data_IF_718340556208
#
_entry.id   IF_718340556208
#
_cell.length_a   1.000
_cell.length_b   1.000
_cell.length_c   1.000
_cell.angle_alpha   90.00
_cell.angle_beta   90.00
_cell.angle_gamma   90.00
#
_symmetry.space_group_name_H-M   'P 1'
#
loop_
_entity.id
_entity.type
_entity.pdbx_description
1 polymer ?
#
# COMPACT_ATOMS: atom_id res chain seq x y z
N UNK A 1 -14.75 -2.32 18.07
CA UNK A 1 -13.26 -2.77 17.43
C UNK A 1 -12.62 -2.45 18.08
N UNK A 2 -11.75 -3.09 19.42
CA UNK A 2 -10.34 -2.96 20.10
C UNK A 2 -9.57 -1.87 19.36
N UNK A 3 -8.60 -0.96 19.75
CA UNK A 3 -8.11 -0.10 19.46
C UNK A 3 -6.53 -0.78 19.01
N UNK A 4 -6.25 -2.26 19.51
CA UNK A 4 -5.03 -2.74 18.82
C UNK A 4 -5.12 -3.47 17.94
N UNK A 5 -7.09 -3.98 17.46
CA UNK A 5 -6.80 -4.32 16.46
C UNK A 5 -6.91 -3.77 15.64
N UNK A 6 -7.75 -2.22 15.60
CA UNK A 6 -7.46 -1.03 14.81
C UNK A 6 -5.96 -0.81 14.46
N UNK A 7 -4.89 -0.45 15.33
CA UNK A 7 -3.62 -0.46 14.78
C UNK A 7 -3.14 -1.54 13.83
N UNK A 8 -3.54 -2.85 13.58
CA UNK A 8 -2.86 -3.92 12.94
C UNK A 8 -3.30 -3.79 11.50
N UNK A 9 -4.39 -2.58 11.57
CA UNK A 9 -4.52 -2.81 9.81
C UNK A 9 -3.85 -1.49 9.49
N UNK A 10 -2.88 -0.08 9.93
CA UNK A 10 -2.47 1.22 9.61
C UNK A 10 -1.38 1.11 9.33
N UNK A 11 -1.25 1.12 7.38
CA UNK A 11 0.00 1.83 7.48
C UNK A 11 0.08 3.39 7.45
N UNK A 12 1.00 3.53 8.63
CA UNK A 12 1.07 5.18 9.09
C UNK A 12 2.37 5.52 8.17
N UNK A 13 1.22 6.70 6.99
CA UNK A 13 1.99 6.76 5.54
C UNK A 13 2.59 8.30 5.79
N UNK A 14 3.82 8.53 4.92
CA UNK A 14 4.37 10.12 4.72
C UNK A 14 5.40 9.77 3.64
N UNK A 15 4.39 10.34 2.37
CA UNK A 15 5.32 9.88 1.22
C UNK A 15 5.75 11.43 0.62
N UNK A 16 5.07 12.78 0.83
CA UNK A 16 5.01 14.01 0.56
C UNK A 16 6.65 13.97 -0.03
N UNK A 17 6.88 15.04 -0.99
CA UNK A 17 8.04 15.47 -1.57
C UNK A 17 9.06 16.29 -0.39
N UNK A 18 8.22 17.09 0.03
CA UNK A 18 8.67 18.32 0.89
C UNK A 18 8.78 17.70 2.75
N UNK A 19 8.77 16.41 2.79
CA UNK A 19 8.71 15.87 4.52
C UNK A 19 9.97 16.04 4.69
N UNK A 20 10.20 16.56 5.72
CA UNK A 20 12.00 16.44 6.70
C UNK A 20 11.75 15.28 7.49
N UNK A 21 12.90 15.29 8.00
CA UNK A 21 13.97 13.66 9.33
C UNK A 21 12.77 13.83 10.11
N UNK A 22 12.65 15.32 10.38
CA UNK A 22 11.36 15.45 11.80
C UNK A 22 10.35 14.89 11.75
N UNK A 23 9.65 15.14 10.93
CA UNK A 23 8.39 14.44 10.57
C UNK A 23 8.22 12.89 10.76
N UNK A 24 9.61 12.11 9.92
CA UNK A 24 9.37 10.95 9.44
C UNK A 24 9.82 10.61 11.27
N UNK A 25 10.98 10.70 11.73
CA UNK A 25 10.94 10.07 13.29
C UNK A 25 9.66 10.50 14.01
N UNK A 26 9.02 11.60 13.92
CA UNK A 26 7.53 11.73 14.58
C UNK A 26 6.59 10.59 14.36
N UNK A 27 6.59 10.28 12.84
CA UNK A 27 5.88 9.10 12.55
C UNK A 27 6.15 8.24 12.81
N UNK A 28 7.61 7.48 12.62
CA UNK A 28 8.17 6.12 13.73
C UNK A 28 7.61 6.30 14.86
N UNK A 29 7.73 7.55 15.94
CA UNK A 29 7.34 7.54 17.20
C UNK A 29 5.96 7.38 17.55
N UNK A 30 5.04 7.61 16.43
CA UNK A 30 3.59 7.70 16.48
C UNK A 30 3.40 6.03 16.29
N UNK A 31 3.72 5.53 15.37
CA UNK A 31 3.82 3.93 14.67
C UNK A 31 3.65 3.45 15.98
N UNK A 32 5.38 3.46 17.05
CA UNK A 32 5.90 2.36 17.81
C UNK A 32 4.61 2.65 18.95
N UNK A 33 4.48 3.68 19.08
CA UNK A 33 3.38 4.03 20.38
C UNK A 33 2.23 3.56 20.63
N UNK A 34 1.33 3.60 19.16
CA UNK A 34 0.15 2.94 18.62
C UNK A 34 0.38 1.26 18.09
N UNK A 35 1.23 0.92 18.10
CA UNK A 35 1.93 -0.64 17.60
C UNK A 35 1.24 -0.33 16.07
N UNK A 36 1.27 0.35 15.11
CA UNK A 36 1.10 0.27 13.87
C UNK A 36 1.32 -1.03 12.90
N UNK A 37 0.57 -1.44 12.09
CA UNK A 37 1.07 -2.25 11.14
C UNK A 37 2.79 -1.90 10.80
N UNK A 38 2.22 -1.14 10.20
CA UNK A 38 3.79 -0.51 9.19
C UNK A 38 4.06 1.14 9.36
N UNK A 39 5.18 1.96 9.20
CA UNK A 39 5.41 3.06 8.34
C UNK A 39 5.20 2.66 7.13
N UNK A 40 4.99 3.75 6.51
CA UNK A 40 4.87 3.66 4.88
C UNK A 40 5.93 5.03 4.42
N UNK A 41 6.95 5.02 4.13
CA UNK A 41 7.86 6.25 3.69
C UNK A 41 8.23 6.11 1.97
N UNK A 42 9.23 7.61 1.90
CA UNK A 42 10.03 7.38 0.66
C UNK A 42 11.25 6.21 0.66
N UNK A 43 11.99 5.88 -0.31
CA UNK A 43 13.30 4.81 -0.06
C UNK A 43 14.25 5.49 0.49
N UNK A 44 14.29 6.95 0.00
CA UNK A 44 15.31 7.63 0.89
C UNK A 44 15.18 7.41 2.27
N UNK A 45 14.28 7.39 3.01
CA UNK A 45 14.02 7.16 4.31
C UNK A 45 13.95 5.90 4.97
N UNK A 46 13.91 4.46 4.47
CA UNK A 46 14.29 3.43 4.73
C UNK A 46 15.13 2.85 5.97
N UNK A 47 16.11 3.44 5.76
CA UNK A 47 17.46 3.18 6.58
C UNK A 47 16.79 3.89 8.14
N UNK A 48 16.78 5.40 7.80
CA UNK A 48 16.38 5.40 9.27
C UNK A 48 15.20 5.17 10.04
N UNK A 49 14.26 4.76 9.38
CA UNK A 49 13.26 4.29 10.05
C UNK A 49 13.21 3.00 10.56
N UNK A 50 14.22 1.93 9.41
CA UNK A 50 14.36 0.52 10.67
C UNK A 50 15.71 1.19 11.67
N UNK A 51 16.05 2.14 12.01
CA UNK A 51 16.72 2.25 13.38
C UNK A 51 15.90 2.89 14.03
N UNK A 52 15.20 3.82 13.89
CA UNK A 52 13.81 4.37 14.81
C UNK A 52 12.90 3.37 15.18
N UNK A 53 12.57 2.54 14.65
CA UNK A 53 11.69 1.15 14.66
C UNK A 53 12.59 -0.52 15.33
N UNK A 54 13.71 -0.09 15.61
CA UNK A 54 13.93 -1.22 16.06
C UNK A 54 13.66 -1.59 17.40
N UNK A 55 13.52 -3.32 17.52
CA UNK A 55 12.46 -4.21 18.36
C UNK A 55 11.28 -3.41 18.78
N UNK A 56 10.47 -2.77 18.01
CA UNK A 56 9.13 -2.30 18.22
C UNK A 56 7.50 -3.09 17.78
N UNK A 57 8.35 -3.91 16.74
CA UNK A 57 7.38 -4.88 16.02
C UNK A 57 6.91 -4.06 14.53
N UNK A 58 7.20 -2.68 14.72
CA UNK A 58 6.27 -2.21 13.67
C UNK A 58 6.98 -2.66 12.24
N UNK A 59 6.82 -2.54 10.85
CA UNK A 59 7.18 -2.89 9.78
C UNK A 59 7.71 -1.39 9.33
N UNK A 60 8.65 -1.42 8.65
CA UNK A 60 9.25 -0.53 7.49
C UNK A 60 8.60 -1.24 6.11
N UNK A 61 7.48 -0.18 5.59
CA UNK A 61 7.39 -0.17 3.99
C UNK A 61 7.75 0.93 3.33
N UNK A 62 8.13 0.90 2.21
CA UNK A 62 8.58 2.02 1.19
C UNK A 62 8.05 1.68 -0.36
N UNK A 63 8.42 2.49 -0.95
CA UNK A 63 7.31 2.11 -2.40
C UNK A 63 8.53 1.89 -3.84
N UNK A 64 8.28 1.65 -4.54
CA UNK A 64 8.91 1.43 -5.90
C UNK A 64 8.22 1.54 -6.96
N UNK A 65 9.08 1.99 -8.11
CA UNK A 65 8.50 2.90 -9.21
C UNK A 65 7.38 4.08 -9.00
N UNK A 66 7.65 4.48 -7.82
CA UNK A 66 6.28 5.46 -7.54
C UNK A 66 6.23 6.81 -7.56
N UNK A 67 5.64 7.95 -8.05
CA UNK A 67 4.12 7.47 -7.71
C UNK A 67 3.42 6.89 -9.70
N UNK A 68 4.45 7.13 -10.55
CA UNK A 68 3.88 6.96 -11.64
C UNK A 68 4.23 5.62 -12.35
N UNK A 69 4.82 4.66 -11.79
CA UNK A 69 4.88 2.94 -12.33
C UNK A 69 5.41 2.89 -13.18
N UNK A 70 6.05 4.48 -14.19
CA UNK A 70 6.56 4.41 -15.63
C UNK A 70 8.04 4.23 -15.80
N UNK A 71 8.63 3.23 -14.91
CA UNK A 71 10.21 2.77 -15.23
C UNK A 71 10.23 1.79 -15.60
N UNK A 72 11.09 1.48 -15.78
CA UNK A 72 11.54 -0.30 -16.39
C UNK A 72 11.41 -1.73 -15.27
N UNK A 73 10.57 -2.59 -15.63
CA UNK A 73 10.53 -3.79 -14.70
C UNK A 73 12.16 -3.83 -13.42
N UNK A 74 13.36 -3.86 -14.72
CA UNK A 74 14.25 -4.32 -13.96
C UNK A 74 14.73 -2.76 -13.38
N UNK A 75 14.63 -1.51 -13.29
CA UNK A 75 14.80 -0.43 -12.58
C UNK A 75 13.70 -0.46 -11.04
N UNK A 76 12.49 -0.90 -11.22
CA UNK A 76 11.78 -1.78 -10.53
C UNK A 76 12.36 -2.95 -9.37
N UNK A 77 13.07 -3.41 -10.05
CA UNK A 77 13.25 -5.01 -9.24
C UNK A 77 14.59 -4.32 -8.55
N UNK A 78 15.89 -3.55 -9.25
CA UNK A 78 16.80 -2.89 -8.35
C UNK A 78 16.61 -2.15 -7.38
N UNK A 79 15.45 -1.42 -7.35
CA UNK A 79 15.36 -0.66 -6.21
C UNK A 79 14.49 -1.47 -5.10
N UNK A 80 13.94 -2.57 -5.88
CA UNK A 80 13.50 -3.50 -4.16
C UNK A 80 14.60 -4.24 -3.95
N UNK A 81 15.66 -4.32 -4.58
CA UNK A 81 16.83 -5.32 -3.99
C UNK A 81 17.68 -3.96 -3.24
N UNK A 82 17.48 -2.81 -3.26
CA UNK A 82 18.34 -1.87 -2.39
C UNK A 82 17.61 -1.25 -1.27
N UNK A 83 15.54 -1.27 -1.36
CA UNK A 83 15.15 -0.68 -0.53
C UNK A 83 14.60 -2.17 0.79
N UNK A 84 15.19 -3.46 0.21
CA UNK A 84 15.25 -4.63 1.21
C UNK A 84 16.51 -4.48 2.04
N UNK A 85 17.35 -4.28 1.04
CA UNK A 85 19.13 -3.96 1.93
C UNK A 85 18.92 -3.15 2.55
N UNK A 86 18.64 -2.15 2.56
CA UNK A 86 18.32 -0.54 3.22
C UNK A 86 17.51 -0.76 4.58
N UNK A 87 16.39 -1.90 4.43
CA UNK A 87 15.99 -2.43 5.92
C UNK A 87 14.13 -2.56 5.69
N UNK A 88 13.60 -2.52 4.22
CA UNK A 88 12.92 -2.45 4.08
C UNK A 88 11.25 -3.92 4.70
N UNK A 89 10.73 -4.16 5.60
CA UNK A 89 9.99 -5.57 5.17
C UNK A 89 8.90 -5.32 4.16
N UNK A 90 8.73 -4.68 3.71
CA UNK A 90 7.50 -4.18 2.79
C UNK A 90 7.86 -3.47 1.91
N UNK A 91 7.38 -4.15 0.43
CA UNK A 91 7.27 -2.74 -0.39
C UNK A 91 5.77 -2.46 -1.71
N UNK A 92 5.38 -1.78 -1.60
CA UNK A 92 4.39 -0.82 -2.43
C UNK A 92 4.50 -0.84 -3.67
N UNK A 93 4.44 -1.64 -5.05
CA UNK A 93 5.09 -1.23 -6.07
C UNK A 93 3.99 -0.60 -6.94
N UNK A 94 4.09 0.13 -7.93
CA UNK A 94 3.19 0.61 -8.81
C UNK A 94 3.38 -0.15 -10.40
N UNK A 95 2.31 -0.56 -10.56
CA UNK A 95 1.81 -0.94 -12.01
C UNK A 95 2.68 0.05 -13.05
N UNK A 96 2.93 -0.64 -14.02
CA UNK A 96 3.07 0.12 -15.13
C UNK A 96 1.07 0.39 -16.40
N UNK A 97 0.97 1.51 -15.40
CA UNK A 97 -0.46 1.73 -15.79
C UNK A 97 -0.63 2.10 -16.97
N UNK A 98 0.78 2.73 -18.36
CA UNK A 98 0.64 2.66 -19.49
C UNK A 98 -0.29 1.18 -19.84
N UNK A 99 0.81 -0.15 -19.60
CA UNK A 99 0.31 -1.15 -20.27
C UNK A 99 -0.88 -1.39 -20.15
N UNK A 100 -1.35 -1.36 -18.55
CA UNK A 100 -2.97 -2.10 -18.13
C UNK A 100 -4.01 -1.11 -18.64
N UNK A 101 -3.98 -0.06 -19.31
CA UNK A 101 -4.70 0.73 -20.13
C UNK A 101 -4.51 0.23 -21.66
N UNK A 102 -3.57 -0.11 -22.11
CA UNK A 102 -3.26 -0.56 -23.23
C UNK A 102 -3.81 -2.76 -23.59
N UNK A 103 -4.03 -3.08 -22.22
CA UNK A 103 -4.52 -4.17 -22.17
C UNK A 103 -2.94 -5.12 -22.66
N UNK A 104 -2.06 -4.73 -22.10
CA UNK A 104 -0.77 -5.45 -22.52
C UNK A 104 -0.13 -6.26 -21.12
N UNK A 105 -1.70 -7.09 -20.75
CA UNK A 105 -1.24 -7.24 -19.32
C UNK A 105 0.00 -8.61 -19.43
N UNK A 106 0.57 -9.59 -20.34
CA UNK A 106 1.79 -9.83 -19.82
C UNK A 106 2.74 -9.15 -19.37
N UNK A 107 3.19 -7.90 -19.94
CA UNK A 107 4.02 -6.65 -19.26
C UNK A 107 3.98 -6.48 -17.80
N UNK A 108 2.29 -6.54 -17.29
CA UNK A 108 1.79 -5.86 -16.13
C UNK A 108 2.49 -7.34 -15.53
N UNK A 109 1.82 -8.30 -15.71
CA UNK A 109 2.43 -9.42 -14.95
C UNK A 109 3.92 -9.14 -15.09
N UNK A 110 4.81 -9.53 -15.96
CA UNK A 110 6.02 -9.70 -15.94
C UNK A 110 6.82 -8.30 -15.01
N UNK A 111 6.11 -7.03 -14.97
CA UNK A 111 6.59 -5.84 -14.29
C UNK A 111 6.49 -6.51 -12.99
N UNK A 112 5.31 -7.39 -12.71
CA UNK A 112 4.98 -7.24 -10.87
C UNK A 112 6.02 -8.44 -10.40
N UNK A 113 6.19 -9.52 -11.51
CA UNK A 113 7.17 -10.69 -11.17
C UNK A 113 8.35 -10.28 -10.94
N UNK A 114 9.25 -9.33 -12.11
CA UNK A 114 10.38 -9.09 -11.30
C UNK A 114 10.39 -8.10 -10.07
N UNK A 115 9.66 -7.48 -9.77
CA UNK A 115 9.85 -7.01 -8.00
C UNK A 115 9.39 -8.45 -7.18
N UNK A 116 8.77 -8.88 -7.59
CA UNK A 116 8.38 -10.14 -6.80
C UNK A 116 9.33 -10.89 -6.29
N UNK A 117 10.03 -11.37 -7.79
CA UNK A 117 11.43 -12.10 -7.97
C UNK A 117 12.79 -11.36 -6.84
N UNK A 118 13.06 -10.13 -7.07
CA UNK A 118 14.00 -9.34 -6.22
C UNK A 118 13.41 -9.07 -4.67
N UNK A 119 12.23 -8.97 -4.54
CA UNK A 119 12.09 -8.93 -3.23
C UNK A 119 12.36 -10.29 -2.01
N UNK A 120 11.84 -11.48 -2.77
CA UNK A 120 12.08 -13.25 -2.46
C UNK A 120 13.63 -13.26 -2.26
N UNK A 121 14.68 -12.89 -3.12
CA UNK A 121 16.04 -13.11 -3.16
C UNK A 121 16.46 -11.66 -2.79
N UNK A 122 16.72 -10.63 -2.23
CA UNK A 122 16.78 -9.52 -1.40
C UNK A 122 16.19 -10.19 0.23
N UNK A 123 15.13 -10.36 0.38
CA UNK A 123 14.27 -10.97 1.55
C UNK A 123 15.02 -12.49 1.61
N UNK A 124 15.48 -13.39 1.15
CA UNK A 124 16.40 -14.57 1.69
C UNK A 124 17.77 -14.13 1.89
N UNK A 125 18.30 -13.08 1.60
CA UNK A 125 19.55 -12.70 1.81
C UNK A 125 19.83 -11.90 2.95
N UNK A 126 18.62 -11.65 2.94
CA UNK A 126 18.81 -10.83 4.60
C UNK A 126 18.33 -11.41 5.67
N UNK A 127 17.58 -13.00 5.59
CA UNK A 127 17.08 -13.44 6.72
C UNK A 127 15.53 -13.07 6.99
N UNK A 128 14.71 -12.22 5.75
CA UNK A 128 13.61 -11.76 6.35
C UNK A 128 12.62 -12.42 4.92
N UNK A 129 10.98 -12.47 5.51
CA UNK A 129 10.09 -12.52 4.74
C UNK A 129 9.63 -11.17 4.87
N UNK A 130 9.68 -10.96 2.75
CA UNK A 130 9.02 -9.33 2.34
C UNK A 130 7.35 -9.14 1.97
N UNK A 131 7.10 -8.74 2.48
CA UNK A 131 5.67 -8.40 1.58
C UNK A 131 5.68 -7.65 0.10
N UNK A 132 5.21 -8.43 -0.30
CA UNK A 132 4.93 -7.05 -1.85
C UNK A 132 3.81 -7.09 -1.70
N UNK A 133 3.28 -5.19 -1.73
CA UNK A 133 1.56 -5.26 -2.35
C UNK A 133 2.03 -4.60 -3.73
N UNK A 134 0.65 -4.78 -4.83
CA UNK A 134 0.49 -3.62 -5.59
C UNK A 134 -0.58 -2.78 -5.99
N UNK A 135 -0.09 -1.31 -6.40
CA UNK A 135 -0.70 -0.64 -6.72
C UNK A 135 -1.06 -0.54 -8.08
N UNK A 136 -2.34 -0.64 -7.99
CA UNK A 136 -3.23 -0.75 -8.94
C UNK A 136 -3.20 0.95 -9.83
N UNK A 137 -3.57 2.22 -8.72
CA UNK A 137 -4.15 3.55 -9.09
C UNK A 137 -5.67 3.30 -10.00
N UNK A 138 -6.45 3.03 -9.31
CA UNK A 138 -7.80 2.61 -9.76
C UNK A 138 -8.27 3.72 -10.79
N UNK A 139 -8.26 5.16 -10.15
CA UNK A 139 -8.78 5.87 -11.02
C UNK A 139 -8.74 6.21 -12.25
N UNK A 140 -7.31 5.16 -12.46
CA UNK A 140 -7.19 5.63 -14.06
C UNK A 140 -8.16 4.27 -14.89
N UNK A 141 -8.33 3.23 -13.86
CA UNK A 141 -8.53 1.91 -14.39
C UNK A 141 -10.29 1.48 -14.97
N UNK A 142 -10.89 0.65 -15.66
CA UNK A 142 -11.87 0.37 -15.55
C UNK A 142 -12.14 -0.84 -14.82
N UNK A 143 -13.32 -1.20 -14.04
CA UNK A 143 -13.49 -2.28 -13.58
C UNK A 143 -12.61 -3.58 -13.85
N UNK A 144 -13.17 -3.45 -15.58
CA UNK A 144 -12.56 -4.55 -16.37
C UNK A 144 -11.18 -4.73 -15.97
N UNK A 145 -10.61 -3.48 -15.73
CA UNK A 145 -8.92 -3.57 -16.24
C UNK A 145 -8.31 -3.76 -14.73
N UNK A 146 -9.06 -3.49 -13.71
CA UNK A 146 -8.99 -3.52 -11.68
C UNK A 146 -9.06 -5.15 -12.08
N UNK A 147 -9.96 -6.08 -12.02
CA UNK A 147 -10.02 -7.19 -11.98
C UNK A 147 -8.66 -7.87 -13.02
N UNK A 148 -8.57 -7.39 -14.20
CA UNK A 148 -7.64 -8.61 -14.71
C UNK A 148 -6.00 -7.84 -14.33
N UNK A 149 -5.84 -6.89 -13.58
CA UNK A 149 -4.27 -6.68 -13.03
C UNK A 149 -4.25 -7.02 -11.51
N UNK A 150 -5.86 -7.33 -11.07
CA UNK A 150 -5.63 -7.86 -9.65
C UNK A 150 -5.08 -9.48 -9.97
N UNK A 151 -5.51 -10.30 -10.95
CA UNK A 151 -5.08 -11.46 -11.49
C UNK A 151 -3.72 -11.54 -11.68
N UNK A 152 -3.08 -10.42 -12.99
CA UNK A 152 -1.87 -10.91 -12.69
C UNK A 152 -1.06 -10.42 -11.67
N UNK A 153 -1.24 -9.75 -10.59
CA UNK A 153 -1.02 -9.58 -9.37
C UNK A 153 -0.53 -11.54 -8.53
N UNK A 154 -2.05 -11.55 -8.60
CA UNK A 154 -2.35 -12.83 -7.66
C UNK A 154 -1.21 -14.07 -8.74
N UNK A 155 -1.13 -14.17 -10.20
CA UNK A 155 -0.21 -15.11 -10.78
C UNK A 155 1.33 -14.34 -10.57
N UNK A 156 1.51 -12.84 -10.81
CA UNK A 156 3.30 -13.01 -10.13
C UNK A 156 3.76 -13.25 -8.70
N UNK A 157 2.74 -14.09 -8.09
CA UNK A 157 3.04 -14.03 -6.99
C UNK A 157 3.00 -13.07 -5.60
N UNK A 158 2.27 -11.57 -6.02
CA UNK A 158 2.36 -10.91 -4.77
C UNK A 158 1.68 -11.45 -3.66
N UNK A 159 1.55 -10.32 -2.42
CA UNK A 159 0.85 -10.48 -1.52
C UNK A 159 -0.59 -9.77 -1.27
N UNK A 160 -0.25 -8.65 -1.74
CA UNK A 160 -1.45 -8.18 -1.73
C UNK A 160 -1.67 -7.12 -3.30
N UNK A 161 -3.27 -6.68 -3.12
CA UNK A 161 -3.58 -5.42 -4.43
C UNK A 161 -3.58 -4.00 -3.40
N UNK A 162 -3.37 -3.13 -3.92
CA UNK A 162 -3.92 -2.05 -3.53
C UNK A 162 -4.52 -1.28 -4.75
N UNK A 163 -5.04 0.10 -3.70
CA UNK A 163 -5.81 0.79 -4.70
C UNK A 163 -4.85 2.22 -5.73
N UNK A 164 -4.15 2.49 -4.19
CA UNK A 164 -3.66 4.27 -5.16
C UNK A 164 -2.80 4.23 -4.93
N UNK A 165 -1.89 5.23 -5.26
CA UNK A 165 -0.72 5.97 -4.84
C UNK A 165 -1.45 6.50 -3.90
N UNK A 166 -2.19 8.00 -4.18
CA UNK A 166 -2.86 8.96 -3.45
C UNK A 166 -2.37 10.79 -4.17
N UNK A 167 -1.28 10.10 -5.14
CA UNK A 167 -0.59 11.29 -6.02
C UNK A 167 -1.20 11.47 -7.52
N UNK A 168 -2.20 10.06 -7.70
CA UNK A 168 -2.69 10.89 -9.23
C UNK A 168 -3.77 11.96 -9.24
N UNK A 169 -4.09 12.48 -10.27
CA UNK A 169 -4.98 13.57 -10.27
C UNK A 169 -6.04 13.91 -11.96
N UNK A 170 -6.66 12.76 -11.71
CA UNK A 170 -7.21 11.92 -12.91
C UNK A 170 -8.31 13.32 -13.16
N UNK A 171 -8.90 13.40 -14.71
CA UNK A 171 -9.23 14.56 -15.16
C UNK A 171 -10.55 13.51 -16.51
N UNK A 172 -11.53 14.53 -16.54
CA UNK A 172 -12.52 14.18 -17.47
C UNK A 172 -12.07 14.58 -18.96
N UNK A 173 -12.84 14.85 -19.40
CA UNK A 173 -12.21 14.61 -21.29
C UNK A 173 -12.45 16.64 -21.37
N UNK A 174 -13.22 17.27 -20.32
CA UNK A 174 -12.91 18.87 -20.12
C UNK A 174 -12.37 19.29 -19.15
N UNK A 175 -11.36 18.38 -19.33
CA UNK A 175 -10.41 18.70 -17.72
C UNK A 175 -10.50 19.14 -16.57
N UNK A 176 -11.80 18.51 -15.83
CA UNK A 176 -12.71 18.77 -14.72
C UNK A 176 -12.21 17.81 -13.54
N UNK A 177 -11.62 17.62 -12.41
CA UNK A 177 -10.77 16.92 -11.85
C UNK A 177 -11.66 15.41 -11.43
N UNK A 178 -11.24 14.31 -11.32
CA UNK A 178 -12.20 13.16 -11.13
C UNK A 178 -11.86 12.90 -9.81
N UNK A 179 -12.46 11.90 -8.81
CA UNK A 179 -12.47 11.14 -7.60
C UNK A 179 -10.89 10.56 -7.62
N UNK A 180 -10.35 10.61 -6.82
CA UNK A 180 -8.70 9.49 -6.42
C UNK A 180 -9.22 9.29 -5.27
N UNK A 181 -8.39 8.10 -4.96
CA UNK A 181 -8.32 7.26 -4.06
C UNK A 181 -9.29 6.00 -3.65
N UNK A 182 -8.94 5.32 -2.71
CA UNK A 182 -9.81 4.29 -2.21
C UNK A 182 -11.55 4.35 -2.42
N UNK A 183 -12.14 3.93 -3.40
CA UNK A 183 -13.61 3.45 -3.07
C UNK A 183 -14.26 2.19 -2.39
N UNK A 184 -15.36 2.13 -1.84
CA UNK A 184 -16.07 0.46 -1.26
C UNK A 184 -15.72 -0.13 -2.59
N UNK A 185 -16.58 0.52 -3.30
CA UNK A 185 -16.68 -0.58 -5.17
C UNK A 185 -15.15 -1.06 -5.27
N UNK A 186 -14.01 -0.16 -5.36
CA UNK A 186 -12.73 -0.70 -6.34
C UNK A 186 -12.16 -1.60 -4.90
N UNK A 187 -12.76 -1.52 -3.76
CA UNK A 187 -12.53 -2.88 -2.91
C UNK A 187 -12.92 -3.80 -2.39
N UNK A 188 -14.34 -4.02 -2.65
CA UNK A 188 -15.03 -4.84 -2.75
C UNK A 188 -14.89 -5.32 -4.09
N UNK A 189 -14.63 -4.92 -5.23
CA UNK A 189 -13.76 -5.41 -6.65
C UNK A 189 -12.98 -6.75 -6.57
N UNK A 190 -12.03 -5.87 -5.93
CA UNK A 190 -10.62 -6.44 -5.65
C UNK A 190 -10.64 -7.14 -4.59
N UNK A 191 -11.47 -7.48 -3.79
CA UNK A 191 -11.59 -8.65 -2.43
C UNK A 191 -12.41 -9.64 -3.44
N UNK A 192 -13.39 -9.54 -4.26
CA UNK A 192 -14.30 -10.52 -5.04
C UNK A 192 -13.40 -11.06 -6.04
N UNK A 193 -12.42 -10.60 -6.41
CA UNK A 193 -11.23 -10.63 -7.50
C UNK A 193 -10.19 -11.72 -7.18
N UNK A 194 -9.77 -11.33 -5.84
CA UNK A 194 -8.59 -11.88 -4.97
C UNK A 194 -9.06 -13.07 -4.27
N UNK A 195 -9.88 -13.47 -4.10
CA UNK A 195 -10.45 -14.35 -2.87
C UNK A 195 -10.38 -13.96 -1.39
N UNK A 196 -10.29 -14.54 -0.52
CA UNK A 196 -10.21 -14.08 0.86
C UNK A 196 -8.87 -13.95 1.19
N UNK A 197 -8.03 -14.87 1.02
CA UNK A 197 -6.70 -14.88 1.26
C UNK A 197 -5.58 -14.45 1.41
N UNK A 198 -6.35 -13.37 0.04
CA UNK A 198 -5.32 -12.42 -0.46
C UNK A 198 -5.09 -11.13 -0.01
N UNK A 199 -4.08 -9.95 -0.10
CA UNK A 199 -4.37 -9.04 1.16
C UNK A 199 -5.12 -7.68 -0.11
N UNK A 200 -5.66 -6.90 0.19
CA UNK A 200 -6.15 -5.94 -0.01
C UNK A 200 -6.13 -4.69 0.61
N UNK A 201 -5.35 -3.39 0.43
CA UNK A 201 -5.27 -2.30 0.52
C UNK A 201 -5.84 -1.56 -0.02
N UNK A 202 -6.40 -0.62 1.11
CA UNK A 202 -6.82 0.80 0.67
C UNK A 202 -6.25 2.00 1.35
N UNK A 203 -6.07 3.04 0.14
CA UNK A 203 -5.17 3.99 0.51
C UNK A 203 -5.78 5.30 -0.42
N UNK A 204 -5.36 6.39 -0.25
CA UNK A 204 -5.91 7.78 -0.89
C UNK A 204 -6.97 8.02 -0.32
N UNK A 205 -6.98 9.52 0.15
CA UNK A 205 -7.65 10.17 0.96
C UNK A 205 -8.70 9.68 2.18
N UNK A 206 -8.36 8.53 2.59
CA UNK A 206 -8.89 7.86 3.93
C UNK A 206 -8.16 8.72 5.10
N UNK A 207 -9.01 9.81 5.80
CA UNK A 207 -8.76 10.80 6.62
C UNK A 207 -9.71 10.75 8.21
N UNK A 208 -10.77 9.89 8.03
CA UNK A 208 -11.63 9.77 9.19
C UNK A 208 -11.69 8.17 9.78
N UNK A 209 -12.64 8.02 10.66
CA UNK A 209 -13.08 6.78 11.46
C UNK A 209 -13.64 5.76 10.43
N UNK A 210 -15.27 7.02 9.79
CA UNK A 210 -15.73 6.52 8.57
C UNK A 210 -15.41 5.94 7.39
N UNK A 211 -14.64 7.15 7.07
CA UNK A 211 -14.14 6.12 5.74
C UNK A 211 -13.19 4.81 5.96
N UNK A 212 -12.51 4.57 7.04
CA UNK A 212 -11.49 3.83 7.53
C UNK A 212 -12.60 2.44 7.97
N UNK A 213 -13.84 2.67 8.78
CA UNK A 213 -14.43 1.86 8.56
C UNK A 213 -14.88 1.06 6.91
N UNK A 214 -15.89 2.00 6.36
CA UNK A 214 -16.22 1.52 5.32
C UNK A 214 -15.42 0.58 4.18
N UNK A 215 -14.05 1.13 4.10
CA UNK A 215 -12.99 0.38 3.73
C UNK A 215 -12.55 -0.93 4.04
N UNK A 216 -12.78 -1.33 5.29
CA UNK A 216 -12.87 -2.48 6.25
C UNK A 216 -13.72 -3.08 5.92
N UNK A 217 -14.93 -2.78 5.95
CA UNK A 217 -16.38 -3.31 5.57
C UNK A 217 -16.44 -3.98 4.37
N UNK A 218 -15.86 -2.92 3.21
CA UNK A 218 -15.59 -3.50 1.98
C UNK A 218 -14.68 -4.36 2.00
N UNK A 219 -14.02 -5.01 2.23
CA UNK A 219 -13.28 -6.12 2.75
C UNK A 219 -11.83 -5.97 2.56
N UNK A 220 -10.91 -4.39 2.60
CA UNK A 220 -9.67 -4.46 2.77
C UNK A 220 -9.31 -4.99 4.87
N UNK A 221 -8.13 -5.32 4.11
CA UNK A 221 -7.23 -5.76 5.25
C UNK A 221 -5.87 -5.42 5.58
N UNK A 222 -5.63 -4.32 4.72
CA UNK A 222 -4.93 -3.15 4.97
C UNK A 222 -4.81 -1.51 4.81
N UNK A 223 -4.77 -0.32 5.53
CA UNK A 223 -5.26 0.65 5.67
C UNK A 223 -3.87 1.69 5.65
N UNK A 224 -3.46 2.34 4.54
CA UNK A 224 -2.41 3.48 4.25
C UNK A 224 -3.07 4.66 4.50
N UNK A 225 -2.75 5.22 5.45
CA UNK A 225 -3.28 6.77 5.51
C UNK A 225 -2.55 7.44 6.53
N UNK A 226 -2.22 8.96 6.12
CA UNK A 226 -1.37 10.06 6.82
C UNK A 226 -2.30 10.32 8.12
N UNK A 227 -3.04 10.03 8.46
CA UNK A 227 -4.39 10.20 9.65
C UNK A 227 -4.10 9.45 10.32
N UNK A 228 -3.66 8.32 10.53
CA UNK A 228 -3.27 7.46 11.38
C UNK A 228 -3.27 7.76 12.97
N UNK A 229 -2.35 8.49 13.71
CA UNK A 229 -2.70 9.00 14.83
C UNK A 229 -3.51 9.56 15.06
N UNK A 230 -4.34 10.21 14.05
CA UNK A 230 -5.43 11.20 14.61
C UNK A 230 -6.44 10.32 14.71
N UNK A 231 -6.69 9.11 13.78
CA UNK A 231 -7.94 7.90 13.70
C UNK A 231 -7.59 7.51 15.13
N UNK A 232 -6.58 6.62 15.62
CA UNK A 232 -6.57 6.25 16.39
C UNK A 232 -6.74 6.34 17.81
N UNK A 233 -6.66 7.61 17.92
CA UNK A 233 -6.61 8.61 19.01
C UNK A 233 -7.94 8.96 19.21
N UNK A 234 -8.89 9.25 18.31
CA UNK A 234 -10.28 9.69 18.69
C UNK A 234 -11.34 8.50 18.17
N UNK A 235 -10.39 6.93 18.44
CA UNK A 235 -11.51 6.54 18.01
C UNK A 235 -12.48 5.74 19.11
N UNK A 236 -13.95 5.12 18.77
CA UNK A 236 -14.42 4.89 19.39
C UNK A 236 -14.53 3.07 19.48
N UNK A 237 -14.00 2.40 20.32
CA UNK A 237 -14.29 1.06 20.62
C UNK A 237 -15.74 0.58 20.62
N UNK A 238 -16.71 1.30 20.66
CA UNK A 238 -17.87 0.57 21.20
C UNK A 238 -18.35 0.59 19.56
N UNK A 239 -17.61 1.05 18.61
CA UNK A 239 -18.23 0.92 17.24
C UNK A 239 -18.20 -0.74 16.67
N UNK A 240 -18.77 -1.18 15.95
CA UNK A 240 -18.70 -2.34 15.53
C UNK A 240 -18.94 -2.54 13.76
N UNK A 241 -17.51 -2.89 13.37
CA UNK A 241 -17.23 -3.22 11.68
C UNK A 241 -17.57 -4.52 12.17
N UNK A 242 -18.46 -4.72 10.75
CA UNK A 242 -18.87 -5.95 10.49
C UNK A 242 -18.41 -6.50 9.48
N UNK A 243 -17.85 -7.79 9.18
CA UNK A 243 -17.18 -8.97 8.79
C UNK A 243 -16.00 -8.72 9.61
N UNK A 244 -15.34 -8.08 10.55
CA UNK A 244 -14.44 -8.39 11.29
C UNK A 244 -15.12 -8.46 12.95
N UNK A 245 -14.33 -9.59 13.34
CA UNK A 245 -14.65 -10.09 14.82
C UNK A 245 -13.95 -9.04 15.77
N UNK A 246 -14.19 -8.59 16.75
CA UNK A 246 -14.46 -7.65 17.79
C UNK A 246 -12.86 -8.25 19.00
#
# INVERSE_FOLDING_TARGET
MKKEKLASFIDHTALAPNIDVRSIVKLCEEARRYHFASVCVNPCFVSLCREELDGSGVKVCTVIGFPLGAVTSKNKADETTVAIENGADEVDMVINISSAIDNRFNNVETDISAVVDAARAAGKKVGRDIVVKVILETCFLSDKLIETCCLCAVRAGADFVKTSTGFAAPKDAEGKPLPNGATAHHINLMRKTVGKDFGVKASGGIRSAETLICMLEAGANRIGTSSGAKIYENWDESIIVKGRDN
#
